data_IF_466428174359
#
_entry.id   IF_466428174359
#
_cell.length_a   1.000
_cell.length_b   1.000
_cell.length_c   1.000
_cell.angle_alpha   90.00
_cell.angle_beta   90.00
_cell.angle_gamma   90.00
#
_symmetry.space_group_name_H-M   'P 1'
#
loop_
_entity.id
_entity.type
_entity.pdbx_description
1 polymer ?
#
# COMPACT_ATOMS: atom_id res chain seq x y z
N UNK A 1 2.73 5.61 -22.77
CA UNK A 1 1.02 5.62 -22.15
C UNK A 1 0.96 5.67 -20.46
N UNK A 2 0.81 6.82 -20.27
CA UNK A 2 0.88 7.39 -18.76
C UNK A 2 -0.13 7.23 -18.18
N UNK A 3 -0.60 5.82 -17.95
CA UNK A 3 -1.87 5.66 -17.04
C UNK A 3 -1.30 5.04 -15.65
N UNK A 4 -1.49 5.82 -14.31
CA UNK A 4 -0.90 5.31 -13.17
C UNK A 4 -1.82 4.30 -12.84
N UNK A 5 -1.47 3.52 -11.94
CA UNK A 5 -2.11 2.53 -11.40
C UNK A 5 -2.12 2.26 -10.05
N UNK A 6 -3.23 2.36 -9.31
CA UNK A 6 -3.47 2.30 -8.20
C UNK A 6 -4.05 1.05 -7.72
N UNK A 7 -3.57 0.61 -6.25
CA UNK A 7 -3.74 -0.80 -5.18
C UNK A 7 -4.14 -0.24 -4.51
N UNK A 8 -5.80 0.07 -4.07
CA UNK A 8 -6.47 0.07 -2.74
C UNK A 8 -6.33 -1.28 -2.44
N UNK A 9 -6.07 -1.41 -1.12
CA UNK A 9 -6.15 -2.90 -0.30
C UNK A 9 -6.00 -2.39 1.15
N UNK A 10 -6.99 -3.41 1.71
CA UNK A 10 -6.94 -2.99 3.36
C UNK A 10 -5.72 -3.44 4.06
N UNK A 11 -5.24 -2.65 4.99
CA UNK A 11 -3.99 -3.29 5.74
C UNK A 11 -3.39 -4.75 6.46
N UNK A 12 -4.91 -5.62 6.29
CA UNK A 12 -5.34 -6.45 6.52
C UNK A 12 -4.62 -7.75 5.87
N UNK A 13 -4.72 -7.28 4.72
CA UNK A 13 -4.22 -7.92 3.38
C UNK A 13 -2.88 -8.60 3.11
N UNK A 14 -1.99 -7.31 3.94
CA UNK A 14 -0.29 -7.57 4.23
C UNK A 14 0.01 -9.23 4.96
N UNK A 15 1.19 -9.79 4.40
CA UNK A 15 1.18 -10.93 5.16
C UNK A 15 0.05 -12.17 4.82
N UNK A 16 -0.37 -12.24 3.55
CA UNK A 16 -1.47 -13.27 3.77
C UNK A 16 -1.36 -13.64 2.18
N UNK A 17 -1.27 -14.72 2.31
CA UNK A 17 -0.62 -15.61 1.05
C UNK A 17 -2.34 -15.18 0.31
N UNK A 18 -2.38 -15.03 -1.10
CA UNK A 18 -2.79 -15.01 -1.89
C UNK A 18 -3.49 -16.61 -2.72
N UNK A 19 -4.84 -16.29 -2.47
CA UNK A 19 -4.36 -17.88 -3.55
C UNK A 19 -4.83 -17.25 -5.57
N UNK A 20 -4.83 -16.58 -5.62
CA UNK A 20 -4.69 -16.04 -7.14
C UNK A 20 -3.99 -14.47 -7.28
N UNK A 21 -2.95 -14.37 -8.13
CA UNK A 21 -1.87 -13.17 -8.24
C UNK A 21 -3.04 -12.51 -9.63
N UNK A 22 -3.40 -11.70 -9.06
CA UNK A 22 -4.41 -10.23 -10.10
C UNK A 22 -3.20 -9.48 -10.67
N UNK A 23 -2.47 -8.97 -10.13
CA UNK A 23 -1.07 -8.14 -11.15
C UNK A 23 -0.15 -8.69 -10.08
N UNK A 24 1.08 -8.18 -11.10
CA UNK A 24 2.54 -7.80 -10.25
C UNK A 24 2.59 -6.51 -9.50
N UNK A 25 3.55 -6.95 -8.93
CA UNK A 25 3.78 -4.95 -7.99
C UNK A 25 4.12 -4.37 -8.62
N UNK A 26 5.10 -4.93 -9.74
CA UNK A 26 5.97 -4.08 -10.67
C UNK A 26 5.58 -3.11 -11.74
N UNK A 27 3.71 -3.58 -12.05
CA UNK A 27 2.68 -2.98 -12.19
C UNK A 27 1.86 -1.78 -11.86
N UNK A 28 2.45 -1.72 -10.31
CA UNK A 28 1.36 -0.75 -9.32
C UNK A 28 2.25 0.10 -9.14
N UNK A 29 1.75 1.59 -9.33
CA UNK A 29 2.96 2.93 -8.98
C UNK A 29 2.40 3.23 -7.55
N UNK A 30 1.28 3.07 -7.33
CA UNK A 30 1.06 3.40 -5.81
C UNK A 30 0.08 2.70 -5.24
N UNK A 31 0.38 2.58 -3.79
CA UNK A 31 -0.84 1.47 -2.86
C UNK A 31 -1.48 2.42 -1.65
N UNK A 32 -3.02 2.28 -1.31
CA UNK A 32 -3.37 3.42 -0.75
C UNK A 32 -4.45 2.20 0.26
N UNK A 33 -3.81 2.50 1.47
CA UNK A 33 -4.08 1.20 3.13
C UNK A 33 -4.74 2.32 3.90
N UNK A 34 -5.24 1.58 4.40
CA UNK A 34 -6.42 2.43 5.74
C UNK A 34 -5.55 2.37 7.15
N UNK A 35 -4.25 1.96 6.95
CA UNK A 35 -3.82 1.91 8.13
C UNK A 35 -2.07 1.97 7.72
N UNK A 36 -1.23 2.37 8.31
CA UNK A 36 0.55 2.47 8.29
C UNK A 36 0.78 1.13 8.25
N UNK A 37 1.99 1.01 6.97
CA UNK A 37 2.39 -0.57 7.04
C UNK A 37 3.75 -0.93 7.96
N UNK A 38 4.20 -1.72 8.44
CA UNK A 38 5.30 -2.41 8.93
C UNK A 38 5.98 -1.97 8.08
N UNK A 39 7.62 -1.51 8.26
CA UNK A 39 8.75 -1.02 7.98
C UNK A 39 9.23 -2.06 7.34
N UNK A 40 9.03 -3.58 7.50
CA UNK A 40 9.50 -4.43 5.83
C UNK A 40 8.98 -4.48 4.70
N UNK A 41 7.64 -3.88 4.94
CA UNK A 41 7.27 -3.40 3.75
C UNK A 41 7.41 -2.39 2.86
N UNK A 42 7.54 -1.27 3.45
CA UNK A 42 7.95 -0.20 3.06
C UNK A 42 9.38 0.02 2.53
N UNK A 43 10.39 -1.01 2.89
CA UNK A 43 11.33 -1.01 2.09
C UNK A 43 11.30 -1.90 1.25
N UNK A 44 10.53 -3.07 1.13
CA UNK A 44 10.23 -3.56 -0.11
C UNK A 44 9.95 -3.05 -1.08
N UNK A 45 8.55 -1.91 -1.09
CA UNK A 45 8.34 -1.60 -1.93
C UNK A 45 8.75 -0.15 -2.25
N UNK A 46 9.56 0.51 -1.61
CA UNK A 46 10.53 1.43 -2.72
C UNK A 46 11.47 1.25 -3.25
N UNK A 47 11.80 -0.32 -2.95
CA UNK A 47 12.95 -0.72 -3.82
C UNK A 47 12.43 -1.06 -5.30
N UNK A 48 10.91 -1.32 -5.31
CA UNK A 48 10.07 -1.09 -6.68
C UNK A 48 9.49 0.17 -7.41
N UNK A 49 9.86 1.14 -6.69
CA UNK A 49 9.18 2.43 -6.88
C UNK A 49 7.85 2.44 -6.68
N UNK A 50 7.38 2.02 -5.74
CA UNK A 50 5.80 2.01 -5.48
C UNK A 50 5.71 2.68 -4.03
N UNK A 51 5.12 4.10 -4.23
CA UNK A 51 4.40 4.58 -2.99
C UNK A 51 3.67 4.07 -2.41
N UNK A 52 3.58 4.18 -0.91
CA UNK A 52 2.44 3.90 -0.16
C UNK A 52 2.06 5.17 0.60
N UNK A 53 0.29 5.17 0.28
CA UNK A 53 -0.50 6.29 0.53
C UNK A 53 -1.30 5.60 1.69
N UNK A 54 -1.43 5.64 3.07
CA UNK A 54 -1.39 5.52 4.14
C UNK A 54 -1.71 6.99 4.87
N UNK A 55 -3.22 7.10 5.66
CA UNK A 55 -3.54 7.80 7.23
C UNK A 55 -1.82 8.05 7.76
N UNK A 56 -1.60 9.32 8.06
CA UNK A 56 -0.85 9.63 9.31
C UNK A 56 -1.38 9.11 10.30
N UNK A 57 -0.55 8.88 11.50
CA UNK A 57 -0.73 8.21 12.78
C UNK A 57 -0.90 9.89 13.44
N UNK A 58 -2.22 9.52 13.46
CA UNK A 58 -2.85 10.77 14.31
C UNK A 58 -3.02 10.38 15.77
N UNK A 59 -2.13 11.29 16.44
CA UNK A 59 -2.02 11.82 17.79
C UNK A 59 -3.14 12.71 17.63
N UNK A 60 -3.53 13.21 16.42
CA UNK A 60 -4.72 14.34 16.82
C UNK A 60 -6.06 13.69 15.98
N UNK A 61 -6.60 12.93 16.42
CA UNK A 61 -7.98 12.17 16.75
C UNK A 61 -9.19 13.52 16.16
N UNK A 62 -9.52 14.02 15.60
CA UNK A 62 -10.68 14.07 14.34
C UNK A 62 -11.58 14.15 15.37
N UNK A 63 -11.94 15.35 15.91
CA UNK A 63 -12.95 15.56 16.82
C UNK A 63 -14.72 15.91 15.80
N UNK A 64 -15.23 14.88 15.71
CA UNK A 64 -16.86 15.21 15.37
C UNK A 64 -17.37 15.65 15.96
#
# INVERSE_FOLDING_TARGET
NSRLHYLLVDSSKFNKASVFRTTGIESVDAIITDKPLPNEYLGTLKDRNVEVIAPKNNEESYKV
#
